data_IF_511398526012
#
_entry.id   IF_511398526012
#
_cell.length_a   1.000
_cell.length_b   1.000
_cell.length_c   1.000
_cell.angle_alpha   90.00
_cell.angle_beta   90.00
_cell.angle_gamma   90.00
#
_symmetry.space_group_name_H-M   'P 1'
#
loop_
_entity.id
_entity.type
_entity.pdbx_description
1 polymer ?
#
# COMPACT_ATOMS: atom_id res chain seq x y z
N UNK A 1 38.38 0.25 12.90
CA UNK A 1 37.04 -0.79 13.44
C UNK A 1 35.72 -0.33 14.10
N UNK A 2 35.30 -0.38 13.19
CA UNK A 2 32.97 0.39 13.22
C UNK A 2 32.53 -0.98 14.15
N UNK A 3 32.32 -0.43 15.27
CA UNK A 3 30.79 -0.79 16.26
C UNK A 3 30.17 0.90 16.08
N UNK A 4 28.73 0.55 17.01
CA UNK A 4 28.18 1.90 16.97
C UNK A 4 27.41 2.64 16.00
N UNK A 5 25.89 2.75 16.15
CA UNK A 5 25.33 3.34 16.59
C UNK A 5 23.78 2.88 16.33
N UNK A 6 23.36 2.01 17.34
CA UNK A 6 21.89 1.99 17.50
C UNK A 6 21.13 3.12 18.73
N UNK A 7 20.14 3.74 18.04
CA UNK A 7 18.91 4.08 18.28
C UNK A 7 19.10 4.96 19.40
N UNK A 8 19.07 6.32 20.15
CA UNK A 8 18.69 7.22 20.98
C UNK A 8 17.59 7.47 20.99
N UNK A 9 16.73 7.18 21.53
CA UNK A 9 15.73 8.36 22.78
C UNK A 9 14.36 7.29 22.95
N UNK A 10 14.92 7.25 24.37
CA UNK A 10 13.56 6.65 25.14
C UNK A 10 14.47 7.51 26.67
N UNK A 11 12.76 8.45 27.02
CA UNK A 11 12.90 8.52 28.70
C UNK A 11 11.74 9.71 28.77
N UNK A 12 10.15 9.05 29.13
CA UNK A 12 9.62 9.30 30.60
C UNK A 12 9.24 10.66 30.96
N UNK A 13 8.25 11.22 31.68
CA UNK A 13 7.63 10.72 32.72
C UNK A 13 6.19 10.96 33.18
N UNK A 14 5.23 10.53 33.06
CA UNK A 14 4.37 10.20 34.16
C UNK A 14 3.63 11.23 35.20
N UNK A 15 2.31 11.68 35.77
CA UNK A 15 2.11 10.99 36.86
C UNK A 15 0.86 11.72 36.97
N UNK A 16 -0.99 10.96 37.13
CA UNK A 16 -1.82 10.77 38.03
C UNK A 16 -2.79 12.17 37.78
N UNK A 17 -4.19 12.16 38.19
CA UNK A 17 -5.00 10.68 38.76
C UNK A 17 -6.42 11.39 38.76
N UNK A 18 -7.71 10.53 38.50
CA UNK A 18 -9.08 10.52 38.94
C UNK A 18 -10.09 11.36 38.71
N UNK A 19 -11.10 10.69 38.01
CA UNK A 19 -12.39 11.43 38.18
C UNK A 19 -13.53 10.62 37.26
N UNK A 20 -14.31 10.00 38.18
CA UNK A 20 -15.63 9.24 37.90
C UNK A 20 -16.64 9.86 37.78
N UNK A 21 -17.50 9.18 36.90
CA UNK A 21 -18.63 9.62 36.76
C UNK A 21 -19.34 8.79 35.85
N UNK A 22 -20.48 7.48 35.68
CA UNK A 22 -21.06 7.22 34.79
C UNK A 22 -22.34 8.26 34.60
N UNK A 23 -23.07 8.22 33.14
CA UNK A 23 -24.42 8.60 33.47
C UNK A 23 -24.96 8.00 31.94
N UNK A 24 -25.30 6.60 32.50
CA UNK A 24 -26.98 6.51 31.41
C UNK A 24 -28.01 7.61 31.45
N UNK A 25 -28.72 7.72 29.60
CA UNK A 25 -29.49 8.30 29.16
C UNK A 25 -29.70 7.33 27.69
N UNK A 26 -30.68 6.88 27.88
CA UNK A 26 -31.53 5.77 26.97
C UNK A 26 -32.64 6.79 26.26
N UNK A 27 -32.50 6.90 24.79
CA UNK A 27 -34.20 6.32 24.63
C UNK A 27 -34.35 6.83 22.94
N UNK A 28 -34.57 5.91 22.00
CA UNK A 28 -34.77 6.19 20.88
C UNK A 28 -34.40 5.14 19.71
N UNK A 29 -34.73 4.23 19.79
CA UNK A 29 -35.07 2.98 18.83
C UNK A 29 -36.69 3.22 18.52
N UNK A 30 -36.82 3.56 17.04
CA UNK A 30 -37.42 3.16 16.19
C UNK A 30 -38.26 1.95 15.48
N UNK A 31 -38.55 1.28 16.09
CA UNK A 31 -38.72 -0.41 15.80
C UNK A 31 -38.99 -0.57 14.31
N UNK A 32 -38.67 -1.29 13.44
CA UNK A 32 -39.49 -2.06 12.10
C UNK A 32 -38.98 -4.09 12.34
N UNK A 33 -39.28 -4.17 13.72
CA UNK A 33 -39.32 -5.82 13.36
C UNK A 33 -40.51 -6.03 12.40
N UNK A 34 -40.17 -7.15 11.65
CA UNK A 34 -41.13 -7.96 10.72
C UNK A 34 -40.52 -9.22 10.30
N UNK A 35 -40.87 -10.38 11.29
CA UNK A 35 -40.68 -11.51 11.35
C UNK A 35 -39.75 -12.65 10.95
N UNK A 36 -38.73 -12.85 11.17
CA UNK A 36 -38.38 -14.24 10.72
C UNK A 36 -38.64 -15.05 12.31
N UNK A 37 -39.46 -16.32 11.85
CA UNK A 37 -39.82 -17.37 12.35
C UNK A 37 -38.44 -18.11 12.81
N UNK A 38 -38.05 -18.61 14.09
CA UNK A 38 -37.14 -19.61 14.64
C UNK A 38 -37.25 -20.75 13.69
N UNK A 39 -36.48 -20.55 12.40
CA UNK A 39 -35.60 -22.23 12.51
C UNK A 39 -34.78 -22.25 13.81
N UNK A 40 -35.32 -23.45 14.40
CA UNK A 40 -34.02 -24.10 15.21
C UNK A 40 -32.33 -24.01 14.30
N UNK A 41 -32.22 -23.41 14.68
CA UNK A 41 -30.21 -23.73 13.91
C UNK A 41 -29.93 -25.28 14.60
N UNK A 42 -29.88 -26.39 13.42
CA UNK A 42 -28.89 -26.92 14.03
C UNK A 42 -27.78 -26.49 13.66
N UNK A 43 -27.15 -26.45 14.62
CA UNK A 43 -25.52 -26.52 14.49
C UNK A 43 -24.99 -28.02 13.99
N UNK A 44 -24.72 -27.88 12.66
CA UNK A 44 -24.22 -29.08 12.11
C UNK A 44 -22.82 -29.30 12.92
N UNK A 45 -22.48 -30.34 13.96
CA UNK A 45 -21.32 -30.54 14.61
C UNK A 45 -20.66 -31.43 13.27
N UNK A 46 -19.75 -30.93 12.61
CA UNK A 46 -19.01 -31.17 11.59
C UNK A 46 -17.84 -32.07 12.83
N UNK A 47 -17.99 -33.27 12.60
CA UNK A 47 -17.52 -34.43 14.38
C UNK A 47 -15.56 -34.43 13.39
N UNK A 48 -15.05 -33.92 14.55
CA UNK A 48 -13.55 -33.77 14.82
C UNK A 48 -12.71 -34.74 13.94
N UNK A 49 -13.35 -35.60 13.80
CA UNK A 49 -12.07 -36.71 13.02
C UNK A 49 -12.46 -36.82 11.60
N UNK A 50 -14.21 -36.40 11.12
CA UNK A 50 -14.26 -36.02 9.27
C UNK A 50 -13.32 -34.58 9.30
N UNK A 51 -13.33 -33.21 10.58
CA UNK A 51 -12.47 -32.22 10.56
C UNK A 51 -10.86 -32.41 10.28
N UNK A 52 -10.34 -33.50 11.32
CA UNK A 52 -8.92 -33.76 10.87
C UNK A 52 -8.56 -34.61 9.74
N UNK A 53 -9.17 -35.20 9.09
CA UNK A 53 -9.39 -36.07 8.27
C UNK A 53 -9.09 -34.95 6.27
N UNK A 54 -10.19 -33.64 6.32
CA UNK A 54 -10.02 -33.06 5.90
C UNK A 54 -9.42 -32.01 5.54
N UNK A 55 -8.45 -31.28 7.08
CA UNK A 55 -7.63 -30.72 7.25
C UNK A 55 -6.21 -31.44 6.60
N UNK A 56 -6.45 -32.85 6.61
CA UNK A 56 -4.57 -33.73 5.56
C UNK A 56 -5.22 -33.08 4.17
N UNK A 57 -6.23 -34.16 3.67
CA UNK A 57 -6.69 -33.73 2.64
C UNK A 57 -6.38 -32.54 1.84
N UNK A 58 -6.37 -31.02 2.53
CA UNK A 58 -6.81 -29.84 2.03
C UNK A 58 -4.73 -29.53 2.48
N UNK A 59 -4.20 -30.02 3.35
CA UNK A 59 -2.99 -30.25 3.19
C UNK A 59 -2.51 -30.32 2.49
N UNK A 60 -2.22 -31.59 2.09
CA UNK A 60 -1.93 -31.83 0.64
C UNK A 60 -2.09 -31.34 -0.83
N UNK A 61 -3.79 -30.96 -0.75
CA UNK A 61 -3.47 -30.09 -2.20
C UNK A 61 -3.67 -28.60 -1.96
N UNK A 62 -3.26 -28.27 -1.10
CA UNK A 62 -2.28 -26.72 -0.96
C UNK A 62 -0.86 -26.72 -1.04
N UNK A 63 -0.19 -27.94 -1.07
CA UNK A 63 1.20 -27.99 -1.17
C UNK A 63 1.47 -27.44 -3.13
N UNK A 64 0.38 -27.74 -3.53
CA UNK A 64 0.23 -27.10 -5.11
C UNK A 64 0.45 -25.67 -5.01
N UNK A 65 0.14 -25.03 -3.96
CA UNK A 65 0.72 -23.28 -4.49
C UNK A 65 2.19 -23.14 -4.03
N UNK A 66 2.67 -23.67 -3.30
CA UNK A 66 4.43 -23.34 -3.01
C UNK A 66 5.06 -24.09 -3.91
N UNK A 67 4.25 -25.48 -5.06
CA UNK A 67 4.84 -25.55 -5.82
C UNK A 67 5.14 -24.84 -7.45
N UNK A 68 3.78 -24.62 -7.59
CA UNK A 68 3.42 -23.05 -8.07
C UNK A 68 4.15 -21.92 -8.18
N UNK A 69 4.42 -21.27 -7.24
CA UNK A 69 5.65 -20.32 -6.87
C UNK A 69 7.06 -20.42 -7.10
N UNK A 70 7.35 -21.63 -6.54
CA UNK A 70 8.97 -22.38 -6.13
C UNK A 70 9.23 -22.39 -8.37
N UNK A 71 8.21 -22.92 -9.42
CA UNK A 71 8.33 -23.24 -10.13
C UNK A 71 7.89 -22.16 -11.15
N UNK A 72 7.92 -20.86 -10.41
CA UNK A 72 7.07 -19.56 -11.49
C UNK A 72 6.40 -20.27 -12.01
N UNK A 73 5.29 -21.05 -11.71
CA UNK A 73 4.13 -21.14 -12.61
C UNK A 73 2.52 -20.58 -12.26
N UNK A 74 2.90 -19.17 -13.07
CA UNK A 74 1.59 -18.86 -13.05
C UNK A 74 0.26 -19.20 -13.27
N UNK A 75 -0.08 -20.14 -13.97
CA UNK A 75 -1.69 -20.85 -14.65
C UNK A 75 -1.73 -21.81 -13.08
N UNK A 76 -0.99 -22.79 -12.55
CA UNK A 76 -0.63 -23.32 -11.85
C UNK A 76 -1.68 -22.66 -10.69
N UNK A 77 -0.49 -21.32 -10.05
CA UNK A 77 -0.96 -20.86 -9.02
C UNK A 77 -2.47 -20.39 -9.14
N UNK A 78 -2.79 -19.61 -10.41
CA UNK A 78 -3.97 -19.23 -10.67
C UNK A 78 -5.51 -19.99 -10.14
N UNK A 79 -4.71 -21.42 -10.04
CA UNK A 79 -6.38 -22.93 -9.97
C UNK A 79 -6.35 -22.44 -8.40
N UNK A 80 -5.76 -22.33 -7.68
CA UNK A 80 -6.01 -22.19 -6.44
C UNK A 80 -6.47 -20.94 -6.02
N UNK A 81 -6.31 -19.83 -6.98
CA UNK A 81 -7.35 -18.52 -6.33
C UNK A 81 -8.94 -18.36 -6.38
N UNK A 82 -9.38 -17.51 -5.57
CA UNK A 82 -11.40 -17.79 -5.68
C UNK A 82 -11.56 -16.51 -6.66
N UNK A 83 -12.13 -16.65 -7.83
CA UNK A 83 -12.45 -16.03 -8.83
C UNK A 83 -13.82 -15.41 -8.79
N UNK A 84 -14.79 -15.99 -7.85
CA UNK A 84 -15.55 -14.93 -7.59
C UNK A 84 -15.55 -13.88 -6.66
N UNK A 85 -14.12 -13.87 -6.02
CA UNK A 85 -13.90 -12.31 -5.21
C UNK A 85 -12.69 -11.68 -6.77
N UNK A 86 -13.59 -11.18 -7.21
CA UNK A 86 -12.66 -9.97 -8.62
C UNK A 86 -11.73 -9.49 -7.99
N UNK A 87 -11.73 -8.75 -6.63
CA UNK A 87 -10.47 -8.27 -6.30
C UNK A 87 -9.62 -8.08 -6.07
N UNK A 88 -9.77 -9.63 -5.26
CA UNK A 88 -8.18 -10.59 -4.80
C UNK A 88 -7.96 -11.28 -5.42
N UNK A 89 -9.04 -12.17 -6.21
CA UNK A 89 -7.89 -12.77 -7.50
C UNK A 89 -7.31 -12.01 -8.70
N UNK A 90 -7.48 -10.31 -9.32
CA UNK A 90 -6.63 -9.76 -9.50
C UNK A 90 -5.51 -9.38 -8.68
N UNK A 91 -5.64 -9.52 -7.40
CA UNK A 91 -3.93 -9.13 -6.36
C UNK A 91 -3.13 -10.20 -6.66
N UNK A 92 -4.03 -11.85 -6.14
CA UNK A 92 -2.92 -13.08 -6.97
C UNK A 92 -2.73 -12.98 -8.09
N UNK A 93 -3.21 -12.81 -8.77
CA UNK A 93 -2.49 -12.30 -10.19
C UNK A 93 -1.48 -11.78 -10.38
N UNK A 94 -1.17 -10.38 -9.93
CA UNK A 94 -0.28 -9.54 -9.99
C UNK A 94 0.81 -10.03 -8.94
N UNK A 95 0.46 -10.59 -7.79
CA UNK A 95 1.51 -10.95 -7.00
C UNK A 95 2.62 -12.38 -7.27
N UNK A 96 1.84 -13.15 -7.88
CA UNK A 96 2.46 -13.65 -8.59
C UNK A 96 3.39 -13.56 -9.41
N UNK A 97 2.84 -12.55 -10.44
CA UNK A 97 3.68 -11.75 -11.45
C UNK A 97 4.90 -11.09 -10.95
N UNK A 98 4.71 -10.40 -10.23
CA UNK A 98 5.49 -9.94 -9.16
C UNK A 98 6.78 -10.79 -8.45
N UNK A 99 6.30 -12.14 -7.54
CA UNK A 99 7.45 -13.08 -6.61
C UNK A 99 7.84 -13.41 -8.09
N UNK A 100 7.61 -13.54 -9.23
CA UNK A 100 7.80 -14.41 -11.03
C UNK A 100 9.48 -13.56 -11.03
N UNK A 101 8.95 -11.81 -10.96
CA UNK A 101 9.97 -10.76 -11.43
C UNK A 101 11.09 -10.71 -10.41
N UNK A 102 10.46 -10.49 -8.92
CA UNK A 102 11.41 -10.45 -7.90
C UNK A 102 12.75 -11.67 -8.03
N UNK A 103 12.04 -12.88 -8.12
CA UNK A 103 12.99 -13.97 -8.54
C UNK A 103 13.83 -14.03 -9.39
N UNK A 104 13.42 -13.32 -10.57
CA UNK A 104 14.81 -13.10 -11.47
C UNK A 104 15.86 -11.88 -11.45
N UNK A 105 15.79 -11.37 -10.22
CA UNK A 105 16.85 -10.29 -9.85
C UNK A 105 18.09 -11.46 -9.13
N UNK A 106 18.89 -11.65 -9.90
CA UNK A 106 19.78 -12.23 -9.02
C UNK A 106 20.53 -12.07 -7.57
N UNK A 107 20.06 -11.25 -6.88
CA UNK A 107 20.14 -11.20 -6.19
C UNK A 107 18.86 -11.06 -4.67
N UNK A 108 18.02 -11.93 -5.07
CA UNK A 108 16.70 -11.88 -4.55
C UNK A 108 15.74 -12.99 -4.51
N UNK A 109 15.80 -13.37 -3.38
CA UNK A 109 14.84 -15.01 -3.29
C UNK A 109 13.39 -14.89 -2.58
N UNK A 110 12.72 -15.58 -3.29
CA UNK A 110 11.23 -15.77 -2.81
C UNK A 110 10.92 -16.60 -2.06
N UNK A 111 10.52 -17.60 -1.53
CA UNK A 111 9.55 -18.49 -1.42
C UNK A 111 8.18 -19.14 -0.58
N UNK A 112 7.61 -19.97 -0.37
CA UNK A 112 6.43 -20.03 0.11
C UNK A 112 6.20 -21.23 0.67
N UNK A 113 5.74 -20.87 1.72
CA UNK A 113 5.67 -22.19 2.69
C UNK A 113 4.24 -22.13 3.17
N UNK A 114 3.14 -23.83 3.20
CA UNK A 114 1.97 -24.01 4.00
C UNK A 114 2.48 -23.85 5.49
N UNK A 115 1.99 -23.33 6.09
CA UNK A 115 2.31 -23.68 7.93
C UNK A 115 1.35 -24.49 8.23
N UNK A 116 -0.25 -23.83 8.08
CA UNK A 116 -1.57 -24.77 8.86
C UNK A 116 -2.33 -24.53 8.03
N UNK A 117 -3.74 -24.98 8.12
CA UNK A 117 -4.74 -25.57 7.80
C UNK A 117 -6.24 -25.56 8.58
N UNK A 118 -6.56 -25.14 9.13
CA UNK A 118 -7.85 -25.38 10.18
C UNK A 118 -9.53 -25.06 9.59
N UNK A 119 -9.83 -26.41 9.58
CA UNK A 119 -11.26 -25.92 8.55
C UNK A 119 -12.08 -25.59 10.16
N UNK A 120 -13.30 -25.11 9.56
CA UNK A 120 -14.20 -24.45 10.20
C UNK A 120 -15.72 -25.19 10.09
N UNK A 121 -15.63 -25.47 8.90
CA UNK A 121 -16.92 -26.47 8.36
C UNK A 121 -16.79 -27.36 6.65
N UNK A 122 -17.14 -27.90 6.33
CA UNK A 122 -17.64 -28.72 5.20
C UNK A 122 -16.92 -27.87 3.80
N UNK A 123 -17.21 -26.54 4.16
CA UNK A 123 -17.20 -25.61 3.23
C UNK A 123 -16.23 -24.14 3.67
N UNK A 124 -15.73 -24.29 4.62
CA UNK A 124 -14.69 -23.15 5.21
C UNK A 124 -13.37 -23.49 5.95
N UNK A 125 -12.86 -23.17 5.90
CA UNK A 125 -11.53 -22.76 6.48
C UNK A 125 -10.79 -21.32 6.48
N UNK A 126 -9.63 -21.87 7.22
CA UNK A 126 -8.24 -21.22 6.74
C UNK A 126 -6.89 -21.34 6.40
N UNK A 127 -6.13 -21.12 6.14
CA UNK A 127 -5.14 -21.41 5.43
C UNK A 127 -4.01 -20.07 5.81
N UNK A 128 -2.74 -21.32 6.43
CA UNK A 128 -1.35 -19.79 7.09
C UNK A 128 -0.30 -20.20 6.04
N UNK A 129 0.38 -18.97 5.73
CA UNK A 129 1.49 -19.48 4.64
C UNK A 129 2.45 -18.43 5.65
N UNK A 130 3.51 -18.82 5.73
CA UNK A 130 5.04 -18.17 5.46
C UNK A 130 5.60 -17.51 4.60
N UNK A 131 5.58 -16.55 4.25
CA UNK A 131 5.93 -16.15 2.44
C UNK A 131 7.85 -15.72 3.16
N UNK A 132 8.26 -16.16 3.11
CA UNK A 132 9.81 -15.78 3.03
C UNK A 132 10.64 -15.30 2.11
N UNK A 133 11.11 -14.10 2.48
CA UNK A 133 12.08 -13.36 1.08
C UNK A 133 13.13 -13.04 1.65
N UNK A 134 14.17 -12.63 0.73
CA UNK A 134 15.34 -11.70 1.03
C UNK A 134 15.94 -11.45 -0.03
N UNK A 135 17.20 -10.50 -0.05
CA UNK A 135 18.24 -9.99 -0.68
C UNK A 135 19.72 -10.82 -0.30
N UNK A 136 20.55 -10.97 -1.52
CA UNK A 136 21.66 -11.58 -1.26
C UNK A 136 22.89 -10.66 -0.38
N UNK A 137 22.92 -11.27 1.22
CA UNK A 137 23.69 -10.71 1.66
C UNK A 137 22.99 -10.38 2.71
N UNK A 138 21.28 -10.40 3.15
CA UNK A 138 20.77 -9.76 3.68
C UNK A 138 19.84 -10.78 4.59
N UNK A 139 19.72 -10.97 6.11
CA UNK A 139 18.60 -12.22 6.61
C UNK A 139 16.95 -11.44 5.94
N UNK A 140 17.19 -13.23 5.50
CA UNK A 140 15.65 -13.41 5.10
C UNK A 140 14.79 -12.85 5.87
N UNK A 141 13.36 -12.45 5.61
CA UNK A 141 12.53 -12.13 6.01
C UNK A 141 11.50 -13.62 5.95
N UNK A 142 10.47 -13.78 7.30
CA UNK A 142 9.21 -14.32 7.06
C UNK A 142 7.85 -13.77 7.83
N UNK A 143 7.39 -13.62 6.48
CA UNK A 143 6.09 -13.07 6.60
C UNK A 143 4.64 -13.86 7.15
N UNK A 144 4.47 -14.04 7.72
CA UNK A 144 3.01 -14.61 7.89
C UNK A 144 1.90 -14.35 7.30
N UNK A 145 0.76 -14.87 6.89
CA UNK A 145 -0.69 -14.65 6.20
C UNK A 145 -1.39 -15.94 6.37
N UNK A 146 -2.79 -15.16 7.09
CA UNK A 146 -3.60 -16.05 7.05
C UNK A 146 -4.75 -15.55 6.13
N UNK A 147 -4.87 -16.70 5.07
CA UNK A 147 -6.21 -16.55 4.28
C UNK A 147 -7.73 -17.46 4.69
N UNK A 148 -8.72 -16.79 3.97
CA UNK A 148 -9.94 -17.70 3.94
C UNK A 148 -9.63 -18.75 2.88
N UNK A 149 -10.36 -19.88 3.17
CA UNK A 149 -10.70 -20.77 2.07
C UNK A 149 -12.18 -21.36 1.96
N UNK A 150 -12.35 -21.65 0.64
CA UNK A 150 -13.38 -21.72 0.89
C UNK A 150 -13.70 -22.75 -0.47
N UNK A 151 -15.05 -23.74 0.12
CA UNK A 151 -15.10 -24.50 -1.32
C UNK A 151 -16.23 -24.12 -2.46
N UNK A 152 -15.66 -23.41 -3.49
CA UNK A 152 -16.42 -23.46 -4.61
C UNK A 152 -17.03 -24.65 -5.37
N UNK A 153 -17.87 -24.56 -6.73
CA UNK A 153 -17.70 -25.77 -7.63
C UNK A 153 -16.65 -26.28 -7.51
N UNK A 154 -15.88 -25.57 -8.36
CA UNK A 154 -14.12 -25.62 -8.68
C UNK A 154 -13.42 -26.20 -7.86
N UNK A 155 -13.89 -26.69 -6.57
CA UNK A 155 -13.22 -27.63 -5.41
C UNK A 155 -12.73 -26.03 -4.80
N UNK A 156 -11.93 -26.65 -3.45
CA UNK A 156 -11.38 -25.57 -2.42
C UNK A 156 -10.44 -24.67 -3.21
N UNK A 157 -10.74 -23.20 -2.81
CA UNK A 157 -10.21 -22.19 -3.38
C UNK A 157 -9.57 -21.36 -1.95
N UNK A 158 -8.46 -20.95 -2.33
CA UNK A 158 -8.10 -19.00 -1.60
C UNK A 158 -8.97 -18.32 -1.29
N UNK A 159 -9.45 -17.62 -0.81
CA UNK A 159 -9.97 -16.61 -0.75
C UNK A 159 -9.33 -15.19 0.23
N UNK A 160 -9.64 -13.90 0.15
CA UNK A 160 -8.99 -12.95 1.04
C UNK A 160 -9.07 -13.20 2.65
N UNK A 161 -8.27 -12.22 3.30
CA UNK A 161 -8.33 -12.77 4.77
C UNK A 161 -9.67 -12.10 5.21
N UNK A 162 -10.04 -12.81 6.40
CA UNK A 162 -11.39 -12.73 6.52
C UNK A 162 -12.09 -11.39 6.86
N UNK A 163 -11.52 -10.50 6.03
CA UNK A 163 -12.47 -9.10 5.89
C UNK A 163 -14.01 -8.96 6.01
N UNK A 164 -14.07 -7.74 6.76
CA UNK A 164 -15.60 -7.15 6.46
C UNK A 164 -15.27 -6.38 5.58
N UNK A 165 -16.74 -5.55 4.96
CA UNK A 165 -16.63 -4.22 4.27
C UNK A 165 -17.34 -3.27 4.68
N UNK A 166 -17.13 -2.21 4.48
CA UNK A 166 -17.97 -0.83 4.95
C UNK A 166 -17.70 -0.01 3.12
N UNK A 167 -18.64 0.70 3.18
CA UNK A 167 -18.91 1.89 2.35
C UNK A 167 -19.00 3.75 2.71
N UNK A 168 -17.99 4.41 1.95
CA UNK A 168 -18.49 5.50 1.67
C UNK A 168 -18.31 6.13 0.69
N UNK A 169 -19.67 6.92 -0.18
CA UNK A 169 -19.48 7.21 -1.28
C UNK A 169 -18.47 6.31 -2.35
N UNK A 170 -17.99 6.82 -3.37
CA UNK A 170 -17.00 5.59 -3.71
C UNK A 170 -15.48 5.11 -3.27
N UNK A 171 -15.98 4.72 -2.34
CA UNK A 171 -14.15 4.50 -1.13
C UNK A 171 -15.34 2.89 -0.44
N UNK A 172 -14.63 2.21 -0.73
CA UNK A 172 -14.70 0.83 0.05
C UNK A 172 -13.63 0.34 1.16
N UNK A 173 -14.03 -0.06 2.55
CA UNK A 173 -12.53 -0.41 3.28
C UNK A 173 -12.86 -1.59 3.40
N UNK A 174 -11.95 -2.60 3.52
CA UNK A 174 -12.04 -3.73 3.82
C UNK A 174 -10.83 -4.12 4.60
N UNK A 175 -11.86 -4.54 6.11
CA UNK A 175 -11.44 -4.30 7.27
C UNK A 175 -11.73 -5.88 8.28
N UNK A 176 -10.37 -5.71 9.17
CA UNK A 176 -10.68 -7.08 10.30
C UNK A 176 -11.67 -7.11 11.05
N UNK A 177 -12.87 -7.99 11.48
CA UNK A 177 -14.19 -7.42 12.26
C UNK A 177 -13.65 -6.74 13.54
N UNK A 178 -12.51 -7.41 14.09
CA UNK A 178 -11.70 -6.77 15.62
C UNK A 178 -11.50 -5.23 15.26
N UNK A 179 -11.02 -4.58 13.98
CA UNK A 179 -10.93 -3.47 13.65
C UNK A 179 -12.17 -2.50 13.04
N UNK A 180 -13.16 -2.44 13.70
CA UNK A 180 -14.46 -2.01 12.81
C UNK A 180 -14.51 -0.60 13.40
N UNK A 181 -14.14 -0.27 14.55
CA UNK A 181 -13.90 1.20 14.99
C UNK A 181 -12.73 2.20 14.37
N UNK A 182 -11.46 1.05 14.00
CA UNK A 182 -11.23 1.77 13.21
C UNK A 182 -10.80 2.44 11.90
N UNK A 183 -11.77 1.46 11.01
CA UNK A 183 -12.47 1.41 9.65
C UNK A 183 -13.45 2.62 9.59
N UNK A 184 -14.31 2.79 10.68
CA UNK A 184 -15.05 4.44 10.85
C UNK A 184 -14.55 5.24 10.63
N UNK A 185 -13.47 5.68 11.44
CA UNK A 185 -12.25 6.33 11.96
C UNK A 185 -11.59 6.79 10.16
N UNK A 186 -11.06 5.91 9.85
CA UNK A 186 -10.24 6.20 8.70
C UNK A 186 -10.87 6.02 7.14
N UNK A 187 -11.84 5.55 7.06
CA UNK A 187 -12.46 5.98 5.94
C UNK A 187 -13.38 7.24 5.85
N UNK A 188 -13.49 7.30 6.72
CA UNK A 188 -14.17 9.15 6.86
C UNK A 188 -12.78 10.15 6.85
N UNK A 189 -11.31 9.52 7.38
CA UNK A 189 -10.49 10.48 7.02
C UNK A 189 -9.51 9.97 5.53
N UNK A 190 -9.98 8.95 4.61
CA UNK A 190 -9.56 8.69 3.38
C UNK A 190 -10.77 9.87 2.34
N UNK A 191 -11.86 9.82 3.25
CA UNK A 191 -12.93 10.81 1.97
C UNK A 191 -12.74 12.03 2.13
N UNK A 192 -12.28 12.19 3.48
CA UNK A 192 -11.41 13.53 3.71
C UNK A 192 -10.23 14.09 2.63
N UNK A 193 -9.36 13.29 2.59
CA UNK A 193 -8.37 13.34 1.96
C UNK A 193 -9.02 13.33 0.32
N UNK A 194 -9.58 12.69 0.10
CA UNK A 194 -10.46 12.52 -1.48
C UNK A 194 -11.11 13.39 -1.79
N UNK A 195 -11.86 14.72 -0.93
CA UNK A 195 -12.74 15.53 -0.88
C UNK A 195 -11.08 16.88 -1.67
N UNK A 196 -10.19 16.60 -0.42
CA UNK A 196 -9.57 17.52 -0.71
C UNK A 196 -8.94 17.45 -1.56
N UNK A 197 -7.98 16.72 -2.42
CA UNK A 197 -7.57 16.54 -3.60
C UNK A 197 -8.56 16.77 -4.93
N UNK A 198 -9.84 16.05 -4.68
CA UNK A 198 -10.94 16.66 -5.90
C UNK A 198 -10.65 18.12 -5.54
N UNK A 199 -11.08 19.04 -4.86
CA UNK A 199 -10.79 20.66 -4.70
C UNK A 199 -9.27 21.17 -5.04
N UNK A 200 -8.53 20.71 -4.85
CA UNK A 200 -7.27 21.10 -4.90
C UNK A 200 -6.90 20.54 -6.38
N UNK A 201 -6.72 19.43 -6.72
CA UNK A 201 -6.02 18.93 -7.81
C UNK A 201 -7.67 18.46 -9.41
N UNK A 202 -8.58 18.66 -8.58
CA UNK A 202 -9.33 18.31 -9.52
C UNK A 202 -9.72 16.39 -9.85
N UNK A 203 -9.06 15.77 -9.03
CA UNK A 203 -9.08 14.54 -8.72
C UNK A 203 -10.49 13.92 -8.53
N UNK A 204 -11.28 12.90 -9.29
CA UNK A 204 -12.30 12.43 -8.97
C UNK A 204 -12.55 11.25 -9.18
N UNK A 205 -12.18 9.87 -8.75
CA UNK A 205 -11.61 8.45 -8.96
C UNK A 205 -13.29 8.01 -9.03
N UNK A 206 -13.05 7.13 -10.30
CA UNK A 206 -14.43 6.33 -10.53
C UNK A 206 -14.72 5.43 -8.97
N UNK A 207 -13.90 4.95 -8.23
CA UNK A 207 -14.05 3.94 -6.82
C UNK A 207 -12.31 4.06 -6.53
N UNK A 208 -12.12 3.75 -4.96
CA UNK A 208 -11.22 3.68 -4.35
C UNK A 208 -11.64 2.14 -3.54
N UNK A 209 -10.63 1.29 -3.01
CA UNK A 209 -10.38 0.17 -2.49
C UNK A 209 -9.42 -0.21 -1.50
N UNK A 210 -9.69 0.01 -0.62
CA UNK A 210 -8.85 0.37 0.50
C UNK A 210 -8.48 -1.49 1.59
N UNK A 211 -7.87 -1.78 1.80
CA UNK A 211 -7.27 -3.20 2.75
C UNK A 211 -6.73 -2.55 3.83
N UNK A 212 -7.52 -2.53 5.14
CA UNK A 212 -6.63 -2.50 6.60
C UNK A 212 -6.19 -3.71 6.72
N UNK A 213 -4.79 -4.16 7.39
CA UNK A 213 -3.76 -4.80 8.05
C UNK A 213 -3.54 -4.22 9.26
N UNK A 214 -3.53 -4.88 10.01
CA UNK A 214 -3.15 -4.43 11.25
C UNK A 214 -1.48 -5.41 11.69
N UNK A 215 -0.87 -5.80 11.01
CA UNK A 215 0.85 -6.30 11.61
C UNK A 215 1.28 -6.29 10.00
N UNK A 216 2.61 -5.64 9.90
CA UNK A 216 3.33 -5.60 9.28
C UNK A 216 3.74 -7.07 8.05
N UNK A 217 3.93 -8.41 8.75
CA UNK A 217 4.20 -9.31 8.32
C UNK A 217 2.95 -9.88 7.44
N UNK A 218 1.52 -9.60 7.47
CA UNK A 218 0.59 -9.89 6.45
C UNK A 218 0.60 -9.07 5.52
N UNK A 219 0.41 -7.66 5.73
CA UNK A 219 0.71 -6.76 4.82
C UNK A 219 1.79 -7.63 3.95
N UNK A 220 3.31 -7.56 4.00
CA UNK A 220 4.37 -7.54 3.35
C UNK A 220 4.20 -9.06 2.47
N UNK A 221 3.45 -10.00 3.40
CA UNK A 221 3.08 -11.20 2.64
C UNK A 221 1.81 -10.99 1.57
N UNK A 222 1.21 -9.95 1.66
CA UNK A 222 0.14 -9.68 0.70
C UNK A 222 1.04 -8.96 -0.47
N UNK A 223 1.95 -8.56 -0.24
CA UNK A 223 2.78 -7.47 -1.60
C UNK A 223 3.90 -8.33 -1.38
N UNK A 224 4.44 -9.03 -2.38
CA UNK A 224 5.80 -9.56 -2.51
C UNK A 224 6.92 -8.77 -2.26
N UNK A 225 7.53 -8.07 -0.68
CA UNK A 225 8.25 -7.10 -0.72
C UNK A 225 8.49 -7.48 0.53
N UNK A 226 9.80 -7.55 1.25
CA UNK A 226 9.93 -7.87 2.71
C UNK A 226 9.60 -7.17 3.78
N UNK A 227 9.31 -5.91 3.39
CA UNK A 227 9.03 -4.68 4.60
C UNK A 227 8.33 -3.42 3.84
N UNK A 228 6.94 -3.28 3.69
CA UNK A 228 5.94 -1.69 3.34
C UNK A 228 5.06 -1.58 4.76
N UNK A 229 4.69 -0.02 4.83
CA UNK A 229 3.89 0.17 5.53
C UNK A 229 2.72 0.35 4.85
N UNK A 230 2.75 0.72 3.79
CA UNK A 230 1.36 1.01 2.64
C UNK A 230 1.99 0.36 1.13
N UNK A 231 1.21 -0.02 0.27
CA UNK A 231 0.74 0.21 -1.22
C UNK A 231 -0.49 0.38 -1.62
N UNK A 232 0.14 1.47 -2.65
CA UNK A 232 -1.03 1.83 -3.40
C UNK A 232 -0.84 0.95 -4.81
N UNK A 233 -1.75 -0.58 -5.11
CA UNK A 233 -1.39 -1.29 -5.91
C UNK A 233 -1.88 -0.57 -7.36
N UNK A 234 -1.37 -1.59 -8.70
CA UNK A 234 -1.90 -0.70 -9.80
C UNK A 234 -3.45 -0.19 -9.37
N UNK A 235 -4.02 0.49 -10.86
CA UNK A 235 -4.90 1.24 -11.35
C UNK A 235 -6.54 0.07 -11.03
N UNK A 236 -6.15 -0.81 -10.91
CA UNK A 236 -7.90 -1.94 -10.71
C UNK A 236 -7.10 -2.65 -8.83
N UNK A 237 -6.29 -2.44 -8.33
CA UNK A 237 -6.10 -3.03 -7.12
C UNK A 237 -6.41 -2.61 -5.99
N UNK A 238 -6.58 -2.42 -4.62
CA UNK A 238 -6.86 -2.13 -3.73
C UNK A 238 -5.64 -0.92 -3.06
N UNK A 239 -5.52 -0.59 -2.33
CA UNK A 239 -4.66 0.21 -1.26
C UNK A 239 -4.68 -0.39 -0.65
N UNK A 240 -3.45 -0.85 -0.27
CA UNK A 240 -3.27 -1.48 1.25
C UNK A 240 -2.29 -0.91 2.21
N UNK A 241 -3.33 -0.84 3.66
CA UNK A 241 -1.60 -0.23 4.43
C UNK A 241 -1.88 -0.48 5.75
N UNK A 242 -0.77 -0.69 6.79
CA UNK A 242 -0.93 -1.38 7.99
C UNK A 242 -1.33 0.06 8.68
N UNK A 243 -2.32 -0.76 9.47
CA UNK A 243 -3.06 0.22 10.64
C UNK A 243 -2.32 0.40 12.23
N UNK A 244 -1.43 1.48 12.14
CA UNK A 244 -0.81 1.70 13.31
C UNK A 244 -1.72 2.49 14.71
N UNK A 245 -2.12 1.78 15.27
CA UNK A 245 -3.34 1.75 16.38
C UNK A 245 -3.02 2.93 17.43
N UNK A 246 -1.30 2.75 18.04
CA UNK A 246 -0.96 3.42 18.65
C UNK A 246 0.03 5.17 18.07
N UNK A 247 -0.38 5.06 17.02
CA UNK A 247 -0.26 6.23 16.10
C UNK A 247 -0.90 6.60 14.82
N UNK A 248 -2.43 7.22 15.14
CA UNK A 248 -3.22 7.60 14.52
C UNK A 248 -2.86 8.72 13.22
N UNK A 249 -1.76 9.75 13.98
CA UNK A 249 -0.96 10.78 12.77
C UNK A 249 -0.45 10.06 11.62
N UNK A 250 0.27 8.80 12.23
CA UNK A 250 1.24 8.06 11.25
C UNK A 250 0.45 7.01 10.14
N UNK A 251 -0.86 6.61 10.65
CA UNK A 251 -1.60 6.22 9.60
C UNK A 251 -2.25 6.97 8.78
N UNK A 252 -2.50 8.36 9.19
CA UNK A 252 -3.22 9.06 8.39
C UNK A 252 -1.87 9.76 7.51
N UNK A 253 -1.03 10.00 7.24
CA UNK A 253 0.23 10.59 6.60
C UNK A 253 0.00 9.23 5.42
N UNK A 254 0.08 7.76 6.03
CA UNK A 254 0.07 6.84 5.33
C UNK A 254 -0.75 6.80 4.11
N UNK A 255 -1.91 7.07 4.54
CA UNK A 255 -3.31 7.63 4.22
C UNK A 255 -3.28 8.87 2.75
N UNK A 256 -2.34 9.67 2.88
CA UNK A 256 -2.18 10.88 2.13
C UNK A 256 -1.52 10.72 1.23
N UNK A 257 0.06 9.87 1.49
CA UNK A 257 0.86 9.22 0.38
C UNK A 257 0.35 8.37 -0.63
N UNK A 258 -0.21 7.29 0.34
CA UNK A 258 -0.82 6.13 -0.91
C UNK A 258 -2.05 6.70 -1.72
N UNK A 259 -2.90 7.48 -1.52
CA UNK A 259 -3.81 8.22 -2.25
C UNK A 259 -3.57 9.19 -2.93
N UNK A 260 -2.32 9.62 -3.14
CA UNK A 260 -1.73 10.48 -4.13
C UNK A 260 -1.09 9.42 -5.07
N UNK A 261 -0.33 8.13 -4.45
CA UNK A 261 -0.26 7.47 -5.74
C UNK A 261 -1.19 7.26 -6.85
N UNK A 262 -2.05 7.04 -5.90
CA UNK A 262 -3.63 6.71 -6.66
C UNK A 262 -4.22 7.43 -7.28
N UNK A 263 -4.08 8.83 -7.32
CA UNK A 263 -4.58 10.23 -7.93
C UNK A 263 -3.36 10.02 -8.95
N UNK A 264 -1.86 10.13 -9.25
CA UNK A 264 -0.94 9.98 -10.17
C UNK A 264 -1.47 8.97 -11.56
N UNK A 265 -1.55 7.48 -10.61
CA UNK A 265 -1.80 6.45 -11.41
C UNK A 265 -3.15 6.88 -12.28
N UNK A 266 -4.47 7.44 -12.11
CA UNK A 266 -5.58 8.16 -12.75
C UNK A 266 -4.93 9.32 -13.81
N UNK A 267 -3.76 10.14 -13.18
CA UNK A 267 -3.59 11.42 -13.69
C UNK A 267 -2.36 11.14 -15.04
N UNK A 268 -1.33 10.23 -14.98
CA UNK A 268 -0.77 9.18 -15.97
C UNK A 268 -0.97 8.36 -16.58
N UNK A 269 -1.84 7.77 -16.63
CA UNK A 269 -2.09 6.27 -17.07
C UNK A 269 -1.23 5.26 -16.24
N UNK A 270 -0.59 5.74 -15.38
CA UNK A 270 0.43 4.94 -14.38
C UNK A 270 1.71 5.06 -15.65
N UNK A 271 2.06 6.45 -15.96
CA UNK A 271 3.48 6.03 -16.85
C UNK A 271 4.57 7.26 -16.23
N UNK A 272 4.48 7.43 -15.41
CA UNK A 272 5.24 8.49 -14.11
C UNK A 272 6.43 7.65 -13.49
N UNK A 273 7.28 8.02 -13.55
CA UNK A 273 8.96 7.46 -12.84
C UNK A 273 8.58 7.50 -11.74
N UNK A 274 9.01 6.56 -10.98
CA UNK A 274 9.15 6.42 -9.14
C UNK A 274 9.91 7.17 -8.70
N UNK A 275 9.91 8.21 -8.99
CA UNK A 275 10.79 9.62 -8.72
C UNK A 275 9.61 10.35 -8.26
N UNK A 276 8.96 10.77 -9.10
CA UNK A 276 7.93 11.85 -8.91
C UNK A 276 6.72 11.24 -8.52
N UNK A 277 6.47 10.25 -8.50
CA UNK A 277 5.21 9.58 -7.98
C UNK A 277 5.75 9.44 -6.27
N UNK A 278 6.81 8.50 -5.93
CA UNK A 278 7.40 9.17 -4.60
C UNK A 278 7.58 10.05 -4.16
N UNK A 279 7.74 10.84 -4.86
CA UNK A 279 8.47 12.63 -4.57
C UNK A 279 6.85 13.31 -4.23
N UNK A 280 6.11 13.29 -5.17
CA UNK A 280 4.22 14.16 -4.51
C UNK A 280 4.23 13.34 -3.15
N UNK A 281 4.02 12.12 -3.27
CA UNK A 281 3.27 11.20 -2.38
C UNK A 281 4.04 12.00 -1.13
N UNK A 282 5.27 11.77 -0.92
CA UNK A 282 6.10 12.14 0.38
C UNK A 282 5.50 13.84 0.22
N UNK A 283 5.57 14.67 -0.21
CA UNK A 283 5.22 15.84 -0.36
C UNK A 283 3.40 15.88 0.43
N UNK A 284 2.88 15.17 -0.06
CA UNK A 284 1.28 15.24 0.03
C UNK A 284 1.36 14.27 1.70
N UNK A 285 1.92 13.62 2.43
CA UNK A 285 2.15 12.66 3.04
C UNK A 285 2.84 13.97 4.65
N UNK A 286 3.82 14.68 4.25
CA UNK A 286 4.53 16.03 5.12
C UNK A 286 3.40 17.13 4.98
N UNK A 287 2.81 17.74 3.88
CA UNK A 287 1.92 18.79 3.92
C UNK A 287 0.42 18.83 4.22
N UNK A 288 -0.24 17.54 3.90
CA UNK A 288 -1.54 17.61 4.00
C UNK A 288 -1.84 17.37 6.08
N UNK A 289 -2.34 18.11 6.64
CA UNK A 289 -2.37 17.94 7.95
C UNK A 289 -4.09 18.78 8.38
N UNK A 290 -4.13 18.07 9.26
CA UNK A 290 -6.09 18.20 9.94
C UNK A 290 -5.90 19.94 10.76
N UNK A 291 -6.98 20.64 9.94
CA UNK A 291 -6.49 22.17 10.94
C UNK A 291 -7.60 22.77 11.41
N UNK A 292 -8.14 22.71 12.37
CA UNK A 292 -9.83 22.84 12.69
C UNK A 292 -10.82 22.64 12.54
N UNK A 293 -10.25 20.81 11.82
CA UNK A 293 -11.47 19.96 11.22
C UNK A 293 -11.03 19.90 9.59
N UNK A 294 -10.82 20.70 9.34
CA UNK A 294 -10.57 20.90 7.75
C UNK A 294 -9.12 20.08 7.13
N UNK A 295 -8.97 20.03 6.31
CA UNK A 295 -7.95 19.63 5.72
C UNK A 295 -6.93 20.51 4.93
N UNK A 296 -5.67 21.10 5.07
CA UNK A 296 -5.15 22.24 4.92
C UNK A 296 -3.53 21.40 4.20
N UNK A 297 -2.85 22.20 3.42
CA UNK A 297 -1.45 21.77 2.68
C UNK A 297 -0.85 23.12 4.04
N UNK A 298 -0.02 22.20 4.66
CA UNK A 298 0.79 23.00 5.87
C UNK A 298 1.93 23.19 5.89
N UNK A 299 2.00 24.34 4.73
CA UNK A 299 3.81 25.19 4.20
C UNK A 299 4.76 24.60 5.43
N UNK A 300 4.18 25.01 6.89
CA UNK A 300 5.69 24.83 7.47
C UNK A 300 6.36 23.61 8.00
N UNK A 301 4.94 22.63 8.20
CA UNK A 301 5.21 21.07 8.06
C UNK A 301 5.93 20.86 6.83
N UNK A 302 5.80 21.37 6.04
CA UNK A 302 6.54 20.89 4.61
C UNK A 302 8.48 21.89 4.74
N UNK A 303 8.49 22.91 5.03
CA UNK A 303 9.92 23.39 5.50
C UNK A 303 10.70 22.51 6.54
N UNK A 304 9.89 22.01 7.67
CA UNK A 304 10.63 21.41 8.72
C UNK A 304 11.06 19.67 7.79
N UNK A 305 10.35 19.01 6.90
CA UNK A 305 10.65 18.00 6.37
C UNK A 305 11.47 18.43 5.44
N UNK A 306 11.68 19.44 4.17
CA UNK A 306 12.96 20.08 3.75
C UNK A 306 14.21 20.31 4.61
N UNK A 307 14.29 20.91 5.38
CA UNK A 307 15.32 20.71 6.28
C UNK A 307 16.12 19.36 6.65
N UNK A 308 15.23 18.79 7.43
CA UNK A 308 15.37 16.88 7.70
C UNK A 308 16.28 16.51 6.17
N UNK A 309 15.20 16.51 5.33
CA UNK A 309 15.81 15.74 4.07
C UNK A 309 17.19 16.26 3.16
N UNK A 310 17.39 17.83 3.59
CA UNK A 310 19.21 18.69 2.97
C UNK A 310 19.82 17.57 3.77
N UNK A 311 19.34 17.94 5.12
CA UNK A 311 20.61 17.24 6.26
C UNK A 311 20.64 15.95 6.09
N UNK A 312 19.66 14.64 5.73
CA UNK A 312 20.38 13.17 5.23
C UNK A 312 21.05 13.25 4.23
N UNK A 313 20.66 14.43 2.95
CA UNK A 313 21.33 14.38 1.44
C UNK A 313 22.79 14.79 2.08
N UNK A 314 22.95 15.31 2.83
CA UNK A 314 24.56 15.83 3.14
C UNK A 314 25.04 16.79 2.15
N UNK A 315 23.61 17.41 1.55
CA UNK A 315 23.77 18.68 0.22
C UNK A 315 24.30 18.64 -0.91
N UNK A 316 24.59 16.97 -1.16
CA UNK A 316 24.06 16.56 -2.45
C UNK A 316 23.24 16.48 -3.58
N UNK A 317 23.96 17.00 -4.28
CA UNK A 317 22.85 17.49 -5.57
C UNK A 317 23.25 16.82 -6.74
N UNK A 318 22.52 15.96 -7.18
CA UNK A 318 22.45 15.23 -9.14
C UNK A 318 22.00 16.28 -9.83
N UNK A 319 22.26 15.76 -11.37
CA UNK A 319 20.86 16.07 -12.22
C UNK A 319 19.83 15.91 -11.62
N UNK A 320 18.88 16.43 -12.61
CA UNK A 320 17.55 16.20 -13.09
C UNK A 320 17.60 14.44 -14.06
N UNK A 321 18.41 14.84 -14.78
CA UNK A 321 18.49 13.42 -15.91
C UNK A 321 19.08 11.76 -15.00
N UNK A 322 20.07 12.11 -13.99
CA UNK A 322 20.14 11.11 -13.31
C UNK A 322 19.20 10.76 -12.15
N UNK A 323 18.65 11.70 -11.86
CA UNK A 323 17.39 11.56 -10.94
C UNK A 323 16.28 10.53 -11.43
N UNK A 324 15.82 10.91 -12.66
CA UNK A 324 15.18 10.49 -13.55
C UNK A 324 15.03 9.19 -13.74
N UNK A 325 16.43 8.89 -13.80
CA UNK A 325 16.86 7.36 -14.60
C UNK A 325 17.32 6.84 -13.62
N UNK A 326 17.00 6.56 -12.31
CA UNK A 326 17.49 5.80 -11.28
C UNK A 326 16.48 4.72 -10.80
N UNK A 327 17.64 4.01 -10.92
CA UNK A 327 16.74 2.66 -10.87
C UNK A 327 16.95 2.18 -8.90
N UNK A 328 15.86 2.30 -8.33
CA UNK A 328 15.37 2.45 -7.28
C UNK A 328 16.26 0.97 -6.23
N UNK A 329 16.61 -0.23 -7.64
CA UNK A 329 17.25 -1.58 -7.00
C UNK A 329 18.46 -1.34 -6.87
N UNK A 330 19.34 -0.68 -7.75
CA UNK A 330 20.52 -0.86 -7.80
C UNK A 330 20.98 0.51 -7.57
N UNK A 331 21.06 1.42 -7.36
CA UNK A 331 21.40 3.02 -6.90
C UNK A 331 21.35 3.00 -5.03
N UNK A 332 21.94 2.16 -4.46
CA UNK A 332 22.14 2.41 -3.46
C UNK A 332 22.47 3.52 -2.23
N UNK A 333 23.06 4.81 -2.98
CA UNK A 333 23.61 5.98 -2.59
C UNK A 333 22.35 6.77 -2.74
N UNK A 334 21.27 6.52 -3.37
CA UNK A 334 20.39 7.74 -4.18
C UNK A 334 18.62 7.27 -3.58
N UNK A 335 18.59 7.78 -2.42
CA UNK A 335 16.81 7.60 -2.23
C UNK A 335 16.13 8.58 -2.94
N UNK A 336 15.06 7.96 -3.44
CA UNK A 336 14.61 8.20 -4.59
C UNK A 336 13.51 8.90 -3.69
N UNK A 337 12.47 8.91 -2.70
CA UNK A 337 11.56 9.55 -1.67
C UNK A 337 12.26 10.91 -1.27
N UNK A 338 13.43 10.51 -1.05
CA UNK A 338 13.96 12.36 -0.25
C UNK A 338 14.15 13.45 -1.61
N UNK A 339 15.38 12.45 -2.70
CA UNK A 339 15.61 13.46 -3.65
C UNK A 339 13.95 13.51 -5.08
N UNK A 340 12.83 12.49 -4.47
CA UNK A 340 11.57 12.76 -4.74
C UNK A 340 10.88 14.59 -4.70
N UNK A 341 10.83 14.12 -3.09
CA UNK A 341 10.31 14.98 -2.71
C UNK A 341 10.87 16.61 -2.68
N UNK A 342 12.59 16.48 -2.60
CA UNK A 342 12.93 17.74 -2.90
C UNK A 342 12.91 18.18 -4.95
N UNK A 343 12.91 17.82 -6.02
CA UNK A 343 11.95 18.07 -6.98
C UNK A 343 11.20 18.66 -6.81
N UNK A 344 10.17 17.51 -6.63
CA UNK A 344 8.93 17.95 -6.70
C UNK A 344 8.49 19.26 -5.90
N UNK A 345 8.77 19.23 -4.57
CA UNK A 345 8.94 20.81 -3.93
C UNK A 345 9.28 21.62 -4.52
N UNK A 346 10.94 21.95 -5.31
CA UNK A 346 11.16 23.03 -6.31
C UNK A 346 10.58 23.41 -7.14
N UNK A 347 9.81 22.53 -7.88
CA UNK A 347 8.72 22.42 -8.97
C UNK A 347 7.65 23.36 -8.44
N UNK A 348 7.27 22.70 -7.63
CA UNK A 348 5.94 23.40 -7.42
C UNK A 348 5.94 25.00 -6.67
N UNK A 349 7.40 25.23 -5.71
CA UNK A 349 7.50 26.21 -5.48
C UNK A 349 7.58 27.34 -6.86
N UNK A 350 8.31 26.63 -7.95
CA UNK A 350 8.91 27.89 -8.37
C UNK A 350 8.30 27.99 -9.96
N UNK A 351 7.42 27.31 -9.84
CA UNK A 351 6.62 26.89 -11.69
C UNK A 351 5.05 26.87 -11.02
N UNK A 352 4.59 26.01 -9.73
CA UNK A 352 3.34 25.98 -9.53
C UNK A 352 2.68 24.27 -10.08
N UNK A 353 1.36 24.53 -9.39
CA UNK A 353 1.05 22.57 -9.76
C UNK A 353 -0.02 22.71 -10.83
N UNK A 354 -0.17 23.79 -11.92
CA UNK A 354 -0.86 23.58 -13.18
C UNK A 354 0.00 23.28 -13.99
N UNK A 355 1.54 23.41 -13.49
CA UNK A 355 2.42 22.95 -14.59
C UNK A 355 2.66 21.66 -14.39
N UNK A 356 2.63 21.11 -13.09
CA UNK A 356 2.92 19.88 -12.89
C UNK A 356 1.86 18.81 -13.38
N UNK A 357 0.36 19.43 -13.45
CA UNK A 357 -0.54 19.06 -14.22
C UNK A 357 -0.38 18.97 -15.63
N UNK A 358 0.34 19.73 -16.32
CA UNK A 358 0.41 19.61 -17.59
C UNK A 358 1.71 18.50 -18.09
N UNK A 359 2.91 18.13 -17.12
CA UNK A 359 3.39 17.33 -17.15
C UNK A 359 2.55 15.98 -17.06
N UNK A 360 1.65 15.78 -16.00
CA UNK A 360 1.06 14.71 -16.25
C UNK A 360 0.04 14.10 -17.34
N UNK A 361 -1.11 15.20 -17.45
CA UNK A 361 -1.82 14.58 -18.88
C UNK A 361 -0.92 14.63 -20.10
N UNK A 362 0.63 14.98 -20.43
CA UNK A 362 1.33 14.61 -21.31
C UNK A 362 1.68 13.00 -21.33
N UNK A 363 1.99 12.90 -19.98
CA UNK A 363 1.97 11.61 -19.68
C UNK A 363 1.47 10.14 -19.84
N UNK A 364 -0.37 10.71 -19.81
CA UNK A 364 -1.79 10.60 -20.20
C UNK A 364 -2.30 10.00 -20.91
N UNK A 365 -1.45 10.44 -22.35
CA UNK A 365 -1.34 10.26 -23.73
C UNK A 365 -0.73 8.82 -23.96
N UNK A 366 -0.02 7.99 -23.63
CA UNK A 366 0.64 7.46 -23.60
C UNK A 366 -0.05 5.91 -22.93
N UNK A 367 -0.13 4.91 -24.12
CA UNK A 367 -0.45 3.65 -23.77
C UNK A 367 -0.16 3.30 -22.08
N UNK A 368 -1.49 2.74 -21.37
CA UNK A 368 -1.26 2.13 -20.19
C UNK A 368 -0.06 0.52 -20.43
N UNK A 369 0.88 0.59 -19.31
CA UNK A 369 2.02 -0.61 -19.39
C UNK A 369 1.35 -1.74 -18.08
N UNK A 370 0.52 -2.65 -18.63
CA UNK A 370 0.14 -3.78 -18.08
C UNK A 370 0.75 -4.65 -17.74
N UNK A 371 2.32 -4.30 -17.84
CA UNK A 371 3.44 -5.21 -17.46
C UNK A 371 4.03 -4.67 -16.26
N UNK A 372 3.79 -5.94 -15.12
CA UNK A 372 5.08 -6.09 -14.40
C UNK A 372 6.45 -6.44 -15.04
N UNK A 373 7.11 -5.85 -15.95
CA UNK A 373 7.99 -5.84 -16.37
C UNK A 373 9.62 -5.31 -16.45
N UNK A 374 10.91 -5.48 -16.30
CA UNK A 374 11.73 -4.90 -16.42
C UNK A 374 12.07 -4.00 -17.26
N UNK A 375 11.04 -3.90 -18.28
CA UNK A 375 11.25 -3.18 -19.84
C UNK A 375 10.11 -2.07 -19.04
N UNK A 376 9.34 -2.11 -18.29
CA UNK A 376 8.29 -0.98 -18.10
C UNK A 376 8.82 0.42 -16.99
N UNK A 377 10.07 0.20 -16.54
CA UNK A 377 10.75 1.21 -15.40
C UNK A 377 11.53 1.82 -16.62
N UNK A 378 12.21 1.59 -17.28
CA UNK A 378 12.76 2.04 -18.85
C UNK A 378 12.14 2.94 -19.31
N UNK A 379 10.84 2.33 -19.74
CA UNK A 379 9.77 3.06 -20.54
C UNK A 379 9.17 4.33 -20.13
N UNK A 380 8.64 4.16 -18.65
CA UNK A 380 7.84 4.92 -17.81
C UNK A 380 9.87 6.30 -17.58
N UNK A 381 10.94 6.22 -17.29
CA UNK A 381 11.78 7.02 -17.50
C UNK A 381 11.96 7.88 -18.97
N UNK A 382 11.99 7.08 -20.19
CA UNK A 382 11.96 8.13 -21.41
C UNK A 382 10.98 9.03 -21.44
N UNK A 383 9.32 8.31 -21.23
CA UNK A 383 8.40 9.09 -21.43
C UNK A 383 8.43 10.14 -20.20
N UNK A 384 8.61 9.51 -19.48
CA UNK A 384 9.21 10.81 -18.04
C UNK A 384 9.75 11.77 -18.68
N UNK A 385 11.17 11.93 -19.06
CA UNK A 385 12.17 12.71 -19.48
C UNK A 385 11.78 13.51 -20.88
N UNK A 386 10.93 12.81 -22.03
CA UNK A 386 10.53 13.87 -22.87
C UNK A 386 9.14 14.60 -22.21
N UNK A 387 8.60 14.04 -21.63
CA UNK A 387 7.16 15.27 -21.11
C UNK A 387 8.08 16.14 -20.61
N UNK A 388 8.84 16.03 -19.13
CA UNK A 388 9.23 16.70 -18.64
C UNK A 388 9.95 18.18 -18.91
N UNK A 389 11.07 17.83 -20.38
CA UNK A 389 12.06 18.45 -21.18
C UNK A 389 10.68 19.39 -22.07
N UNK A 390 9.62 18.83 -22.67
CA UNK A 390 8.80 19.35 -23.25
C UNK A 390 8.05 20.76 -22.07
N UNK A 391 7.70 20.27 -20.96
CA UNK A 391 6.99 21.03 -20.24
C UNK A 391 7.91 22.08 -19.55
N UNK A 392 9.00 21.29 -19.10
CA UNK A 392 9.98 22.49 -18.07
C UNK A 392 11.33 23.44 -19.00
N UNK A 393 11.19 22.58 -20.20
CA UNK A 393 12.21 22.66 -20.63
C UNK A 393 13.74 22.46 -20.52
N UNK A 394 15.21 22.80 -20.69
CA UNK A 394 16.32 22.45 -20.82
C UNK A 394 16.65 21.74 -19.79
N UNK A 395 16.91 20.36 -19.14
CA UNK A 395 17.48 19.87 -18.31
C UNK A 395 18.31 20.01 -17.53
N UNK A 396 19.56 20.87 -18.24
CA UNK A 396 20.91 21.37 -17.43
C UNK A 396 20.43 22.35 -16.80
N UNK A 397 19.73 23.39 -17.28
CA UNK A 397 19.43 24.78 -16.91
C UNK A 397 18.43 24.43 -15.52
N UNK A 398 17.83 23.64 -15.61
CA UNK A 398 16.75 23.06 -14.45
C UNK A 398 17.26 22.57 -13.41
N UNK A 399 18.25 21.67 -13.61
CA UNK A 399 19.34 21.36 -13.08
C UNK A 399 20.26 22.30 -12.57
N UNK A 400 20.95 22.82 -12.63
CA UNK A 400 21.64 24.23 -12.24
C UNK A 400 20.36 24.84 -11.20
N UNK A 401 19.32 24.75 -11.71
CA UNK A 401 18.35 25.89 -11.06
C UNK A 401 17.89 25.01 -9.56
N UNK A 402 17.52 24.03 -9.66
CA UNK A 402 17.63 22.58 -8.74
C UNK A 402 18.20 22.75 -7.40
N UNK A 403 20.15 22.77 -7.97
CA UNK A 403 21.04 23.20 -7.25
C UNK A 403 21.09 24.24 -6.54
N UNK A 404 20.56 25.58 -7.14
CA UNK A 404 20.99 26.95 -6.46
C UNK A 404 19.51 26.94 -5.94
N UNK A 405 18.15 26.66 -5.50
CA UNK A 405 16.95 26.54 -4.90
C UNK A 405 17.56 26.37 -3.59
N UNK A 406 17.90 25.25 -3.63
CA UNK A 406 18.38 24.87 -2.18
C UNK A 406 19.85 25.25 -1.24
N UNK A 407 20.95 25.97 -2.21
CA UNK A 407 21.89 26.10 -1.37
C UNK A 407 21.65 27.24 -0.74
N UNK A 408 20.41 27.89 -1.03
CA UNK A 408 20.20 29.49 -0.62
C UNK A 408 19.18 29.08 0.28
N UNK A 409 18.87 28.08 0.93
CA UNK A 409 18.19 27.31 2.07
C UNK A 409 19.47 27.36 3.31
#
# INVERSE_FOLDING_TARGET
MKKYLYSLFIMFLLILTTGCTQEKVSSGQENTATHQKKAKNKEDTFNDQDKEKLEAELKQYFLGVEEAVKNKNYDEFMKFQNPDNPLFYREQARWIKAAILYGKTKEATLSIGLYDIQVISETQGFISFVVTMGFKNSEPTNNHIQYQIIKTADGWKINDLPFQSMNKDNITFYYLPENVREAEKYIEDTFQIVQFYKENYRWNPDHVDVKLFTNREALAASVPFPSLSGESGDMDGSFKTLLLKDNPERTFSIFAHELTHRMLMDFTNDNLTSLFQEGLATYMENGVKKENGKLVLDKKSLNKAIEKVLAACKHRYYSLETLINIDSYDDKDINVYAYGFLVTNFLIETEGFNKMTKFEKLLKQSKYIDNVDEHKSDMMNKRTLSAFEKVYGNLDQLSAAFKEFYKLK
#
